data_IF_304020549195
#
_entry.id   IF_304020549195
#
_cell.length_a   1.000
_cell.length_b   1.000
_cell.length_c   1.000
_cell.angle_alpha   90.00
_cell.angle_beta   90.00
_cell.angle_gamma   90.00
#
_symmetry.space_group_name_H-M   'P 1'
#
loop_
_entity.id
_entity.type
_entity.pdbx_description
1 polymer ?
#
# COMPACT_ATOMS: atom_id res chain seq x y z
N UNK A 1 -17.80 -10.69 0.74
CA UNK A 1 -17.37 -10.19 2.16
C UNK A 1 -16.48 -11.58 2.15
N UNK A 2 -17.21 -12.97 2.13
CA UNK A 2 -15.61 -13.95 2.67
C UNK A 2 -14.25 -14.10 1.86
N UNK A 3 -14.89 -13.89 0.03
CA UNK A 3 -13.85 -13.70 -0.91
C UNK A 3 -13.03 -12.78 -0.90
N UNK A 4 -13.51 -11.43 -0.28
CA UNK A 4 -12.75 -10.10 -0.20
C UNK A 4 -12.04 -10.68 1.23
N UNK A 5 -12.44 -11.22 2.22
CA UNK A 5 -11.59 -11.92 3.10
C UNK A 5 -10.54 -12.62 2.77
N UNK A 6 -10.74 -13.32 2.20
CA UNK A 6 -9.92 -14.57 1.34
C UNK A 6 -8.66 -13.88 0.79
N UNK A 7 -9.23 -13.06 0.25
CA UNK A 7 -8.17 -11.97 -0.79
C UNK A 7 -7.07 -11.00 0.25
N UNK A 8 -7.80 -10.97 1.21
CA UNK A 8 -7.05 -9.78 2.36
C UNK A 8 -5.99 -10.97 3.18
N UNK A 9 -6.70 -11.63 3.50
CA UNK A 9 -6.13 -12.45 3.97
C UNK A 9 -4.91 -13.57 3.37
N UNK A 10 -4.83 -13.73 2.09
CA UNK A 10 -3.74 -14.08 1.03
C UNK A 10 -2.86 -13.08 1.34
N UNK A 11 -2.98 -11.68 1.53
CA UNK A 11 -2.41 -10.31 0.62
C UNK A 11 -1.71 -10.33 2.46
N UNK A 12 -2.24 -10.78 3.10
CA UNK A 12 -1.68 -10.28 4.90
C UNK A 12 -0.70 -12.05 5.36
N UNK A 13 -0.88 -13.15 4.84
CA UNK A 13 -0.42 -14.27 5.50
C UNK A 13 0.87 -14.37 4.99
N UNK A 14 1.81 -13.40 4.48
CA UNK A 14 3.45 -13.47 4.95
C UNK A 14 3.44 -12.26 6.08
N UNK A 15 2.70 -11.67 6.60
CA UNK A 15 2.49 -10.66 7.99
C UNK A 15 2.24 -11.42 9.03
N UNK A 16 1.34 -12.20 8.70
CA UNK A 16 0.53 -13.12 10.03
C UNK A 16 1.43 -14.32 10.68
N UNK A 17 2.66 -15.03 9.45
CA UNK A 17 3.10 -15.88 9.98
C UNK A 17 4.13 -15.68 10.23
N UNK A 18 5.23 -14.17 10.79
CA UNK A 18 5.84 -13.99 10.95
C UNK A 18 5.81 -13.20 12.19
N UNK A 19 4.60 -13.51 12.75
CA UNK A 19 4.50 -12.17 13.98
C UNK A 19 4.62 -13.50 15.59
N UNK A 20 4.33 -14.74 15.37
CA UNK A 20 4.27 -15.50 16.74
C UNK A 20 5.90 -16.05 16.85
N UNK A 21 6.40 -15.80 15.86
CA UNK A 21 8.24 -16.32 15.95
C UNK A 21 9.09 -15.09 16.61
N UNK A 22 8.39 -13.80 15.82
CA UNK A 22 9.18 -13.07 15.91
C UNK A 22 9.19 -12.15 17.04
N UNK A 23 8.11 -12.56 18.40
CA UNK A 23 7.96 -12.15 19.70
C UNK A 23 9.10 -12.31 20.37
N UNK A 24 9.14 -13.97 20.10
CA UNK A 24 10.67 -14.56 20.97
C UNK A 24 11.97 -14.31 20.61
N UNK A 25 12.28 -14.02 19.76
CA UNK A 25 13.15 -13.14 19.13
C UNK A 25 13.53 -11.83 19.06
N UNK A 26 12.57 -11.40 19.22
CA UNK A 26 12.30 -9.85 20.03
C UNK A 26 13.03 -9.30 21.80
N UNK A 27 12.48 -10.31 22.31
CA UNK A 27 12.96 -10.08 23.61
C UNK A 27 14.51 -10.77 23.73
N UNK A 28 15.16 -11.07 23.10
CA UNK A 28 16.31 -11.65 22.59
C UNK A 28 17.24 -10.44 22.50
N UNK A 29 16.94 -9.97 21.13
CA UNK A 29 17.62 -8.43 20.14
C UNK A 29 17.32 -7.87 20.49
N UNK A 30 16.63 -7.18 21.90
CA UNK A 30 16.38 -6.42 22.16
C UNK A 30 17.86 -6.09 23.59
N UNK A 31 17.14 -7.14 24.06
CA UNK A 31 18.71 -7.29 24.99
C UNK A 31 19.84 -7.15 24.86
N UNK A 32 20.39 -7.58 23.66
CA UNK A 32 21.44 -7.82 23.21
C UNK A 32 21.83 -6.18 22.91
N UNK A 33 21.18 -5.64 22.33
CA UNK A 33 21.37 -4.45 21.62
C UNK A 33 21.24 -3.46 23.01
N UNK A 34 20.79 -3.38 23.59
CA UNK A 34 20.91 -2.73 25.20
C UNK A 34 22.19 -2.82 25.62
N UNK A 35 22.97 -4.31 25.72
CA UNK A 35 24.13 -3.84 26.76
C UNK A 35 25.40 -3.61 25.42
N UNK A 36 24.95 -3.22 24.39
CA UNK A 36 26.38 -3.09 23.74
C UNK A 36 26.63 -1.58 22.90
N UNK A 37 25.47 -0.65 23.57
CA UNK A 37 25.87 0.57 22.79
C UNK A 37 24.46 1.82 23.48
N UNK A 38 24.33 1.97 24.95
CA UNK A 38 23.90 3.22 25.90
C UNK A 38 23.26 4.47 25.36
N UNK A 39 23.90 4.96 24.37
CA UNK A 39 24.17 6.13 23.98
C UNK A 39 22.77 6.31 22.55
N UNK A 40 22.73 5.23 22.28
CA UNK A 40 21.84 4.74 20.74
C UNK A 40 20.83 4.15 21.49
N UNK A 41 20.14 5.44 22.41
CA UNK A 41 18.50 5.12 22.64
C UNK A 41 17.54 4.92 21.63
N UNK A 42 17.45 3.55 21.00
CA UNK A 42 16.56 3.03 20.56
C UNK A 42 15.15 3.34 21.74
N UNK A 43 14.34 4.39 21.13
CA UNK A 43 13.05 4.12 21.94
C UNK A 43 12.85 3.66 22.46
N UNK A 44 12.95 3.16 23.82
CA UNK A 44 12.71 2.45 24.98
C UNK A 44 11.72 2.99 25.92
N UNK A 45 10.24 3.05 25.83
CA UNK A 45 9.76 2.07 26.49
C UNK A 45 9.24 2.06 28.17
N UNK A 46 9.88 3.11 28.46
CA UNK A 46 9.79 3.19 29.91
C UNK A 46 9.04 4.63 30.59
N UNK A 47 8.56 5.35 29.56
CA UNK A 47 8.00 6.08 29.78
C UNK A 47 6.27 6.45 29.42
N UNK A 48 5.80 5.65 29.08
CA UNK A 48 4.69 5.53 28.28
C UNK A 48 3.54 4.85 28.67
N UNK A 49 3.97 3.92 29.50
CA UNK A 49 3.01 3.05 30.71
C UNK A 49 1.68 4.36 31.49
N UNK A 50 2.85 5.29 31.43
CA UNK A 50 2.22 6.75 32.38
C UNK A 50 0.91 7.70 31.51
N UNK A 51 0.45 7.41 30.42
CA UNK A 51 0.25 8.61 29.55
C UNK A 51 -1.43 7.87 29.44
N UNK A 52 -2.26 8.70 29.67
CA UNK A 52 -3.53 8.29 29.37
C UNK A 52 -3.65 8.83 27.94
N UNK A 53 -3.14 9.68 27.57
CA UNK A 53 -3.02 9.47 25.70
C UNK A 53 -2.67 8.55 24.81
N UNK A 54 -1.84 8.11 25.60
CA UNK A 54 -0.75 6.90 24.81
C UNK A 54 -1.83 5.76 23.60
N UNK A 55 -1.66 5.90 22.56
CA UNK A 55 -2.13 5.06 21.47
C UNK A 55 -1.82 3.97 20.79
N UNK A 56 -0.72 3.34 21.78
CA UNK A 56 -0.26 1.87 21.13
C UNK A 56 0.55 1.89 19.94
N UNK A 57 0.78 0.82 19.24
CA UNK A 57 2.05 0.48 17.96
C UNK A 57 0.60 0.07 17.01
N UNK A 58 0.66 0.91 16.08
CA UNK A 58 -0.24 1.01 14.92
C UNK A 58 -0.81 -0.69 14.20
N UNK A 59 -2.06 -0.63 14.22
CA UNK A 59 -2.52 -1.90 13.71
C UNK A 59 -2.53 -3.17 14.53
N UNK A 60 -1.43 -2.81 15.61
CA UNK A 60 -1.42 -4.06 16.52
C UNK A 60 -2.68 -4.12 17.82
N UNK A 61 -3.07 -5.42 18.22
CA UNK A 61 -4.32 -5.61 18.91
C UNK A 61 -5.29 -5.13 18.45
N UNK A 62 -5.47 -4.80 17.30
CA UNK A 62 -7.01 -4.55 16.79
C UNK A 62 -6.91 -6.19 15.45
N UNK A 63 -8.17 -6.45 15.62
CA UNK A 63 -9.16 -7.81 14.95
C UNK A 63 -8.81 -7.58 13.09
N UNK A 64 -9.39 -8.42 12.70
CA UNK A 64 -9.16 -8.10 11.35
C UNK A 64 -10.33 -7.29 10.50
N UNK A 65 -11.50 -7.26 11.04
CA UNK A 65 -12.61 -6.13 10.66
C UNK A 65 -12.15 -5.04 11.15
N UNK A 66 -11.83 -4.12 11.88
CA UNK A 66 -11.59 -3.06 12.06
C UNK A 66 -10.51 -2.32 11.19
N UNK A 67 -9.60 -3.40 11.27
CA UNK A 67 -7.98 -3.29 10.18
C UNK A 67 -8.87 -2.87 8.63
N UNK A 68 -9.63 -3.96 8.24
CA UNK A 68 -10.28 -3.70 6.94
C UNK A 68 -11.11 -2.63 6.66
N UNK A 69 -11.56 -2.00 7.86
CA UNK A 69 -12.75 -0.76 7.80
C UNK A 69 -11.82 0.47 8.06
N UNK A 70 -10.42 0.56 8.47
CA UNK A 70 -9.44 1.19 8.81
C UNK A 70 -9.68 2.11 10.62
N UNK A 71 -11.12 1.51 10.92
CA UNK A 71 -11.52 1.86 11.82
C UNK A 71 -10.41 2.17 13.21
N UNK A 72 -8.87 1.56 12.75
CA UNK A 72 -8.23 1.38 14.57
C UNK A 72 -7.14 3.07 14.36
N UNK A 73 -7.87 3.66 13.12
CA UNK A 73 -7.29 5.24 12.64
C UNK A 73 -8.26 6.26 13.67
N UNK A 74 -9.53 5.44 14.37
CA UNK A 74 -10.92 6.88 14.95
C UNK A 74 -9.94 6.81 16.25
N UNK A 75 -9.17 6.25 17.33
CA UNK A 75 -8.91 7.15 18.22
C UNK A 75 -7.88 7.81 18.28
N UNK A 76 -6.85 8.06 17.28
CA UNK A 76 -5.87 9.14 16.60
C UNK A 76 -6.89 10.69 15.84
N UNK A 77 -7.91 10.27 15.39
CA UNK A 77 -8.87 10.71 14.62
C UNK A 77 -9.51 12.00 15.51
N UNK A 78 -10.03 10.90 16.88
CA UNK A 78 -10.67 11.51 18.28
C UNK A 78 -9.35 12.52 18.95
N UNK A 79 -8.53 11.76 19.06
CA UNK A 79 -7.03 12.85 19.79
C UNK A 79 -7.00 13.80 19.20
N UNK A 80 -7.04 14.36 17.75
CA UNK A 80 -7.06 15.17 16.44
C UNK A 80 -7.98 16.02 16.95
N UNK A 81 -9.28 15.66 16.60
CA UNK A 81 -10.18 16.58 17.43
C UNK A 81 -10.29 17.23 18.54
N UNK A 82 -9.83 16.74 19.42
CA UNK A 82 -9.55 17.18 20.73
C UNK A 82 -8.35 18.39 21.04
N UNK A 83 -7.71 18.61 19.85
CA UNK A 83 -6.41 19.15 19.80
C UNK A 83 -5.44 18.84 20.57
N UNK A 84 -5.14 16.89 20.68
CA UNK A 84 -4.18 16.71 21.46
C UNK A 84 -3.03 16.41 20.95
N UNK A 85 -3.00 16.57 19.15
CA UNK A 85 -2.03 16.22 18.66
C UNK A 85 -0.97 17.54 18.49
N UNK A 86 0.28 17.93 19.39
CA UNK A 86 1.00 18.62 19.37
C UNK A 86 2.48 18.26 19.17
N UNK A 87 3.02 16.61 19.39
CA UNK A 87 4.13 16.13 19.43
C UNK A 87 4.11 15.35 18.00
N UNK A 88 5.18 14.68 17.64
CA UNK A 88 5.71 13.28 16.90
C UNK A 88 5.60 12.10 17.47
N UNK A 89 5.29 12.55 19.21
CA UNK A 89 5.29 11.53 19.98
C UNK A 89 3.10 11.06 20.26
N UNK A 90 2.73 11.74 20.01
CA UNK A 90 1.39 11.81 19.64
C UNK A 90 0.52 11.04 19.36
N UNK A 91 1.31 10.52 18.09
CA UNK A 91 1.23 9.50 17.25
C UNK A 91 1.33 8.32 17.77
N UNK A 92 0.64 7.27 16.34
CA UNK A 92 0.50 5.93 16.73
C UNK A 92 2.31 5.36 16.51
N UNK A 93 2.57 4.53 17.40
CA UNK A 93 4.16 3.94 17.40
C UNK A 93 4.33 2.83 16.13
N UNK A 94 5.37 3.02 15.97
CA UNK A 94 5.46 2.35 14.43
C UNK A 94 5.91 0.73 14.62
N UNK A 95 5.14 -0.35 13.54
CA UNK A 95 5.62 -1.74 13.75
C UNK A 95 6.94 -1.87 13.74
N UNK A 96 7.69 -2.84 14.63
CA UNK A 96 9.57 -2.78 14.48
C UNK A 96 9.27 -3.59 13.07
N UNK A 97 8.25 -4.63 11.80
CA UNK A 97 8.59 -4.76 10.35
C UNK A 97 8.38 -3.48 9.69
N UNK A 98 8.09 -2.65 10.41
CA UNK A 98 8.40 -1.53 9.66
C UNK A 98 9.59 -0.51 9.99
N UNK A 99 10.23 -0.31 11.17
CA UNK A 99 11.55 -0.17 11.17
C UNK A 99 12.51 0.37 10.10
N UNK A 100 13.37 1.10 10.21
CA UNK A 100 14.24 1.42 9.60
C UNK A 100 15.45 0.58 9.49
N UNK A 101 15.38 -0.19 10.74
CA UNK A 101 16.86 -0.76 11.03
C UNK A 101 16.58 -2.21 10.36
N UNK A 102 15.38 -2.46 10.45
CA UNK A 102 14.62 -4.23 10.05
C UNK A 102 14.70 -4.06 8.52
N UNK A 103 14.27 -2.68 8.37
CA UNK A 103 13.82 -2.97 6.56
C UNK A 103 15.32 -2.68 5.45
N UNK A 104 16.75 -2.03 6.28
CA UNK A 104 17.85 -1.56 5.83
C UNK A 104 18.72 -2.62 5.75
N UNK A 105 18.34 -3.47 7.14
CA UNK A 105 18.80 -4.42 7.16
C UNK A 105 18.53 -5.71 6.66
N UNK A 106 17.71 -6.06 5.84
CA UNK A 106 16.56 -6.90 5.10
C UNK A 106 17.51 -6.74 3.25
N UNK A 107 17.22 -5.02 3.21
CA UNK A 107 17.93 -4.79 1.86
C UNK A 107 19.28 -4.97 1.79
N UNK A 108 19.89 -4.79 2.43
CA UNK A 108 21.21 -4.56 2.68
C UNK A 108 22.02 -6.12 2.36
N UNK A 109 21.60 -6.93 3.27
CA UNK A 109 21.73 -8.69 2.85
C UNK A 109 21.31 -8.97 1.41
N UNK A 110 20.33 -8.97 1.18
CA UNK A 110 20.36 -8.63 -0.85
C UNK A 110 20.96 -8.08 -1.40
N UNK A 111 21.43 -6.44 -1.13
CA UNK A 111 22.12 -6.04 -2.12
C UNK A 111 23.51 -6.68 -2.02
N UNK A 112 23.85 -7.12 -1.18
CA UNK A 112 25.08 -7.98 -1.15
C UNK A 112 25.38 -9.07 -2.21
N UNK A 113 24.54 -9.85 -2.59
CA UNK A 113 24.34 -10.93 -3.52
C UNK A 113 23.33 -10.31 -5.08
N UNK A 114 23.02 -9.20 -4.88
CA UNK A 114 22.45 -8.93 -5.87
C UNK A 114 22.04 -7.16 -6.49
N UNK A 115 21.94 -7.03 -7.60
CA UNK A 115 21.75 -5.86 -8.02
C UNK A 115 20.06 -4.82 -7.35
N UNK A 116 20.34 -3.47 -7.16
CA UNK A 116 19.56 -3.03 -6.62
C UNK A 116 18.12 -3.24 -7.15
N UNK A 117 17.94 -3.20 -8.00
CA UNK A 117 16.62 -3.84 -8.74
C UNK A 117 16.00 -5.59 -7.83
N UNK A 118 16.99 -5.91 -8.24
CA UNK A 118 16.46 -7.16 -8.23
C UNK A 118 16.58 -7.58 -6.49
N UNK A 119 17.18 -7.07 -5.89
CA UNK A 119 17.17 -6.77 -4.14
C UNK A 119 15.78 -6.69 -3.95
N UNK A 120 15.62 -5.30 -4.12
CA UNK A 120 14.19 -4.88 -3.74
C UNK A 120 13.40 -5.81 -4.24
N UNK A 121 12.86 -6.27 -5.34
CA UNK A 121 11.70 -7.18 -5.70
C UNK A 121 12.16 -8.40 -4.90
N UNK A 122 13.33 -8.70 -4.25
CA UNK A 122 12.98 -10.01 -3.87
C UNK A 122 12.87 -10.12 -2.33
N UNK A 123 12.89 -8.27 -1.60
CA UNK A 123 12.22 -7.86 0.02
C UNK A 123 10.84 -7.67 -0.18
N UNK A 124 10.47 -7.39 -1.67
CA UNK A 124 8.77 -6.85 -1.42
C UNK A 124 8.01 -7.49 -2.33
N UNK A 125 8.59 -8.59 -3.30
CA UNK A 125 7.58 -9.13 -4.40
C UNK A 125 6.25 -9.66 -4.13
N UNK A 126 6.18 -10.30 -2.34
CA UNK A 126 4.96 -10.65 -2.15
C UNK A 126 3.58 -9.93 -1.91
N UNK A 127 4.34 -8.84 -1.19
CA UNK A 127 3.38 -7.78 -0.80
C UNK A 127 3.15 -6.83 -1.71
N UNK A 128 3.44 -6.77 -2.88
CA UNK A 128 3.94 -5.58 -4.14
C UNK A 128 2.51 -6.32 -5.25
N UNK A 129 3.32 -7.88 -5.69
CA UNK A 129 1.99 -8.71 -6.63
C UNK A 129 0.87 -8.81 -5.90
N UNK A 130 0.75 -9.09 -4.88
CA UNK A 130 -0.81 -9.12 -4.29
C UNK A 130 -1.64 -7.82 -3.97
N UNK A 131 -0.89 -6.82 -4.27
CA UNK A 131 -1.50 -5.34 -4.14
C UNK A 131 -2.12 -5.44 -5.55
N UNK A 132 -1.73 -5.98 -6.71
CA UNK A 132 -2.31 -5.73 -8.30
C UNK A 132 -3.26 -6.58 -8.63
N UNK A 133 -3.85 -7.54 -7.71
CA UNK A 133 -5.12 -8.22 -7.51
C UNK A 133 -6.60 -7.09 -7.00
N UNK A 134 -6.15 -6.42 -6.27
CA UNK A 134 -6.95 -4.88 -5.63
C UNK A 134 -7.10 -4.47 -6.75
N UNK A 135 -6.05 -4.09 -7.70
CA UNK A 135 -6.07 -2.98 -8.78
C UNK A 135 -6.72 -3.97 -9.59
N UNK A 136 -6.91 -4.78 -10.20
CA UNK A 136 -7.81 -5.55 -11.25
C UNK A 136 -8.73 -5.42 -10.75
N UNK A 137 -9.22 -5.76 -9.51
CA UNK A 137 -10.95 -5.77 -9.31
C UNK A 137 -11.63 -4.54 -8.95
N UNK A 138 -10.52 -3.48 -8.98
CA UNK A 138 -10.93 -2.10 -8.78
C UNK A 138 -11.56 -1.42 -10.92
N UNK A 139 -10.59 -2.40 -11.09
CA UNK A 139 -10.83 -2.13 -12.60
C UNK A 139 -12.02 -2.69 -13.64
N UNK A 140 -12.13 -3.85 -13.10
CA UNK A 140 -13.47 -4.92 -13.74
C UNK A 140 -14.70 -4.53 -12.70
N UNK A 141 -14.28 -3.50 -11.89
CA UNK A 141 -15.97 -3.53 -11.01
C UNK A 141 -16.26 -1.88 -11.81
N UNK A 142 -15.03 -1.07 -12.04
CA UNK A 142 -15.47 0.16 -12.78
C UNK A 142 -16.20 0.00 -14.54
N UNK A 143 -15.74 -1.37 -14.97
CA UNK A 143 -16.88 -1.57 -16.15
C UNK A 143 -18.02 -2.23 -16.19
N UNK A 144 -18.45 -2.56 -14.57
CA UNK A 144 -19.75 -3.49 -14.33
C UNK A 144 -20.55 -1.76 -14.32
N UNK A 145 -20.01 -1.04 -13.49
CA UNK A 145 -21.03 0.71 -13.55
C UNK A 145 -21.47 0.41 -14.55
N UNK A 146 -20.95 1.47 -15.97
CA UNK A 146 -21.72 1.39 -17.23
C UNK A 146 -22.60 0.41 -17.59
N UNK A 147 -22.44 -0.90 -17.54
CA UNK A 147 -22.88 -1.94 -17.88
C UNK A 147 -24.37 -2.41 -17.28
N UNK A 148 -24.31 -2.37 -15.90
CA UNK A 148 -25.41 -2.62 -15.11
C UNK A 148 -26.53 -1.04 -15.25
N UNK A 149 -25.97 0.32 -15.17
CA UNK A 149 -26.47 1.30 -15.41
C UNK A 149 -27.04 1.52 -17.43
N UNK A 150 -26.56 0.83 -17.67
CA UNK A 150 -27.64 0.45 -19.26
C UNK A 150 -28.78 -0.18 -19.36
N UNK A 151 -27.98 -1.51 -18.69
CA UNK A 151 -29.72 -2.31 -18.30
C UNK A 151 -30.94 -1.78 -17.27
N UNK A 152 -30.28 -0.74 -16.35
CA UNK A 152 -31.78 -0.54 -15.11
C UNK A 152 -31.81 1.00 -16.39
N UNK A 153 -31.45 1.67 -17.24
CA UNK A 153 -31.92 2.91 -18.42
C UNK A 153 -33.38 1.48 -19.71
N UNK A 154 -32.68 0.52 -19.35
CA UNK A 154 -33.64 -0.23 -20.72
C UNK A 154 -34.80 -0.98 -19.82
N UNK A 155 -34.83 -1.11 -18.59
CA UNK A 155 -35.73 -1.63 -17.99
C UNK A 155 -36.76 -0.89 -17.97
N UNK A 156 -36.23 0.95 -17.54
CA UNK A 156 -37.30 2.01 -17.18
C UNK A 156 -38.11 1.77 -18.45
N UNK A 157 -37.01 1.81 -19.53
CA UNK A 157 -37.74 2.33 -21.12
C UNK A 157 -38.28 1.02 -21.60
N UNK A 158 -38.73 -0.08 -21.16
CA UNK A 158 -39.26 -1.25 -21.27
C UNK A 158 -40.56 -1.58 -20.86
N UNK A 159 -41.19 -0.90 -19.67
CA UNK A 159 -41.77 -0.71 -18.97
C UNK A 159 -42.66 -2.42 -18.92
N UNK A 160 -41.83 -3.39 -18.77
CA UNK A 160 -43.01 -4.75 -19.02
C UNK A 160 -42.25 -5.34 -18.49
N UNK A 161 -41.26 -5.35 -17.89
CA UNK A 161 -40.15 -6.38 -16.96
C UNK A 161 -40.84 -5.86 -15.33
N UNK A 162 -40.64 -7.40 -15.01
CA UNK A 162 -40.91 -7.26 -13.41
C UNK A 162 -39.97 -6.03 -12.01
N UNK A 163 -40.87 -5.54 -11.39
CA UNK A 163 -40.14 -4.54 -10.93
C UNK A 163 -39.47 -5.03 -9.60
N UNK A 164 -38.35 -6.57 -9.85
CA UNK A 164 -38.03 -6.89 -9.13
C UNK A 164 -36.45 -6.68 -9.36
N UNK A 165 -36.43 -7.38 -10.67
CA UNK A 165 -35.39 -6.78 -11.49
C UNK A 165 -35.03 -5.38 -11.51
N UNK A 166 -35.61 -4.44 -11.50
CA UNK A 166 -35.15 -2.87 -11.08
C UNK A 166 -34.08 -2.48 -9.74
N UNK A 167 -34.96 -3.49 -8.64
CA UNK A 167 -34.33 -3.31 -7.63
C UNK A 167 -33.21 -4.46 -7.54
N UNK A 168 -32.46 -5.46 -8.29
CA UNK A 168 -31.51 -6.00 -8.54
C UNK A 168 -30.76 -5.34 -9.33
N UNK A 169 -31.11 -4.54 -10.34
CA UNK A 169 -29.86 -3.52 -10.96
C UNK A 169 -29.49 -2.23 -10.30
N UNK A 170 -30.49 -1.80 -9.27
CA UNK A 170 -29.76 -0.89 -7.80
C UNK A 170 -29.06 -1.28 -7.61
N UNK A 171 -29.85 -2.40 -6.61
CA UNK A 171 -28.52 -3.12 -5.66
C UNK A 171 -27.14 -3.67 -5.98
N UNK A 172 -27.23 -4.06 -7.23
CA UNK A 172 -26.36 -4.10 -8.07
C UNK A 172 -25.31 -3.15 -8.38
N UNK A 173 -25.81 -2.13 -9.21
CA UNK A 173 -24.93 -0.92 -9.09
C UNK A 173 -24.58 -0.77 -7.80
N UNK A 174 -24.77 -0.35 -6.41
CA UNK A 174 -24.26 -0.23 -5.16
C UNK A 174 -23.31 -1.29 -4.74
N UNK A 175 -23.60 -2.59 -4.74
CA UNK A 175 -22.48 -3.04 -4.91
C UNK A 175 -21.09 -2.96 -5.59
N UNK A 176 -21.49 -2.81 -6.72
CA UNK A 176 -20.13 -3.02 -7.55
C UNK A 176 -19.30 -1.58 -7.06
N UNK A 177 -20.25 -0.50 -6.91
CA UNK A 177 -19.08 0.64 -6.93
C UNK A 177 -19.08 0.83 -5.46
N UNK A 178 -19.73 0.17 -4.24
CA UNK A 178 -18.79 -0.08 -3.16
C UNK A 178 -17.42 -0.74 -2.88
N UNK A 179 -17.95 -1.91 -3.78
CA UNK A 179 -16.57 -2.75 -4.01
C UNK A 179 -15.53 -2.60 -4.83
N UNK A 180 -16.16 -1.41 -5.59
CA UNK A 180 -14.86 -0.64 -6.14
C UNK A 180 -14.04 0.60 -5.42
N UNK A 181 -14.34 1.15 -5.10
CA UNK A 181 -14.16 2.06 -3.58
C UNK A 181 -13.49 1.28 -2.81
N UNK A 182 -14.20 -0.02 -2.49
CA UNK A 182 -13.22 -0.71 -0.98
C UNK A 182 -11.99 -1.00 -1.54
N UNK A 183 -11.80 -1.85 -2.93
CA UNK A 183 -10.76 -2.17 -3.80
C UNK A 183 -10.12 -1.11 -3.57
N UNK A 184 -9.84 0.08 -4.34
CA UNK A 184 -9.34 1.41 -4.74
C UNK A 184 -8.79 1.62 -3.63
N UNK A 185 -9.31 2.11 -2.40
CA UNK A 185 -8.36 2.52 -1.16
C UNK A 185 -8.00 1.83 -0.44
N UNK A 186 -8.04 0.41 -0.41
CA UNK A 186 -7.11 -0.59 0.08
C UNK A 186 -5.99 -0.64 -0.60
N UNK A 187 -5.86 -0.76 -1.80
CA UNK A 187 -4.72 -0.70 -3.55
C UNK A 187 -3.93 0.69 -2.83
N UNK A 188 -4.62 2.02 -2.97
CA UNK A 188 -4.01 3.38 -2.16
C UNK A 188 -3.05 3.27 -1.07
N UNK A 189 -3.46 2.46 -0.30
CA UNK A 189 -3.40 2.59 1.34
C UNK A 189 -2.22 1.46 1.26
N UNK A 190 -2.04 0.18 0.11
CA UNK A 190 -1.17 -1.17 0.46
C UNK A 190 0.29 -0.07 -0.19
N UNK A 191 -0.13 0.25 -1.33
CA UNK A 191 0.94 1.14 -2.49
C UNK A 191 1.41 1.79 -1.54
N UNK A 192 0.80 2.94 -1.14
CA UNK A 192 1.23 4.26 0.14
C UNK A 192 2.35 3.05 1.03
N UNK A 193 2.25 2.33 1.96
CA UNK A 193 2.85 1.54 2.38
C UNK A 193 4.03 0.69 1.83
N UNK A 194 3.69 0.12 1.26
CA UNK A 194 5.01 -0.79 0.16
C UNK A 194 6.30 0.19 0.02
N UNK A 195 5.67 2.19 -0.70
CA UNK A 195 6.48 2.64 -1.20
C UNK A 195 7.53 3.26 0.45
N UNK A 196 7.00 3.42 1.63
CA UNK A 196 7.49 4.30 2.45
C UNK A 196 7.91 2.92 2.95
N UNK A 197 8.20 1.87 3.12
CA UNK A 197 8.89 0.93 2.88
C UNK A 197 10.60 0.92 2.39
N UNK A 198 9.98 1.01 0.93
CA UNK A 198 11.46 1.14 0.05
C UNK A 198 12.05 2.45 0.21
N UNK A 199 11.38 3.45 0.77
CA UNK A 199 12.04 4.76 0.59
C UNK A 199 12.87 4.82 2.16
N UNK A 200 12.17 3.83 2.96
CA UNK A 200 13.01 4.19 4.65
C UNK A 200 14.12 3.35 4.14
N UNK A 201 13.70 2.19 4.07
CA UNK A 201 15.36 1.38 3.22
C UNK A 201 15.87 2.07 2.76
N UNK A 202 15.99 2.40 1.38
CA UNK A 202 16.90 2.69 0.48
C UNK A 202 17.55 4.06 1.16
N UNK A 203 16.75 4.94 1.69
CA UNK A 203 17.43 6.28 2.41
C UNK A 203 18.25 5.82 3.69
N UNK A 204 17.73 4.84 4.77
CA UNK A 204 19.02 4.38 5.19
C UNK A 204 20.23 3.80 5.23
N UNK A 205 20.17 2.86 3.60
CA UNK A 205 21.31 2.29 3.01
C UNK A 205 22.02 3.27 2.59
N UNK A 206 21.72 4.06 1.47
CA UNK A 206 22.53 5.66 1.08
C UNK A 206 23.22 5.59 2.34
N UNK A 207 22.40 6.70 3.37
CA UNK A 207 22.73 7.24 4.42
C UNK A 207 24.09 6.40 5.37
N UNK A 208 23.76 5.05 5.25
CA UNK A 208 24.87 4.25 5.87
C UNK A 208 26.60 3.78 4.93
N UNK A 209 26.11 4.08 3.58
CA UNK A 209 26.79 3.89 2.52
C UNK A 209 27.65 5.01 2.43
N UNK A 210 27.47 6.10 2.45
CA UNK A 210 27.88 7.74 2.75
C UNK A 210 28.83 7.89 3.90
N UNK A 211 28.92 7.31 4.99
CA UNK A 211 29.44 7.17 6.57
C UNK A 211 30.27 6.21 6.53
N UNK A 212 30.22 4.99 5.44
CA UNK A 212 31.35 4.28 5.28
C UNK A 212 32.61 3.91 4.11
N UNK A 213 31.91 5.03 3.46
CA UNK A 213 33.10 5.55 1.98
C UNK A 213 34.46 6.27 2.43
N UNK A 214 35.65 5.90 2.23
CA UNK A 214 36.67 6.54 2.18
C UNK A 214 36.39 7.78 1.61
N UNK A 215 37.25 8.90 2.59
CA UNK A 215 37.00 10.28 1.71
C UNK A 215 37.83 11.32 -0.05
N UNK A 216 38.78 9.80 -0.38
CA UNK A 216 38.55 9.68 -1.71
C UNK A 216 37.27 9.21 -2.42
N UNK A 217 37.00 8.28 -2.29
CA UNK A 217 35.58 7.64 -2.76
C UNK A 217 34.59 8.75 -3.02
N UNK A 218 34.10 9.07 -1.14
CA UNK A 218 33.06 10.22 -1.23
C UNK A 218 33.37 11.38 -1.62
N UNK A 219 34.74 12.40 -2.14
CA UNK A 219 34.89 13.30 -2.98
C UNK A 219 34.48 13.15 -4.36
N UNK A 220 34.21 12.15 -4.73
CA UNK A 220 33.67 12.21 -6.07
C UNK A 220 32.40 12.53 -6.32
N UNK A 221 31.93 12.27 -5.51
CA UNK A 221 29.98 13.06 -5.53
C UNK A 221 30.30 14.07 -4.35
N UNK A 222 28.91 15.04 -4.99
CA UNK A 222 28.94 16.21 -3.99
C UNK A 222 27.72 16.04 -3.41
N UNK A 223 27.69 17.14 -2.32
CA UNK A 223 26.87 17.01 -1.28
C UNK A 223 25.18 16.69 -1.60
N UNK A 224 25.48 17.91 -2.73
CA UNK A 224 23.84 18.28 -3.60
C UNK A 224 23.20 16.50 -4.16
N UNK A 225 24.45 15.85 -4.60
CA UNK A 225 24.12 14.67 -5.05
C UNK A 225 23.66 13.35 -4.24
N UNK A 226 24.62 13.14 -2.73
CA UNK A 226 23.94 12.66 -2.21
C UNK A 226 22.30 12.56 -1.35
N UNK A 227 22.37 14.00 -1.55
CA UNK A 227 20.75 14.72 -1.24
C UNK A 227 19.91 14.33 -2.04
N UNK A 228 20.33 14.24 -3.56
CA UNK A 228 19.71 13.85 -4.49
C UNK A 228 18.71 12.76 -4.27
N UNK A 229 19.94 11.66 -4.31
CA UNK A 229 20.14 10.04 -4.15
C UNK A 229 18.73 9.88 -2.73
N UNK A 230 19.18 10.28 -2.06
CA UNK A 230 18.27 10.28 -0.71
C UNK A 230 16.42 11.10 -0.79
N UNK A 231 16.14 11.55 -1.54
CA UNK A 231 15.39 12.30 -2.30
C UNK A 231 14.63 11.93 -3.78
N UNK A 232 15.02 13.04 -4.55
CA UNK A 232 14.57 12.65 -5.86
C UNK A 232 14.65 11.24 -6.69
N UNK A 233 15.55 10.89 -6.16
CA UNK A 233 15.79 9.45 -7.19
C UNK A 233 15.26 8.41 -6.06
N UNK A 234 15.04 8.33 -5.06
CA UNK A 234 14.36 7.42 -4.14
C UNK A 234 12.84 7.33 -4.37
N UNK A 235 12.42 8.79 -4.40
CA UNK A 235 11.18 9.41 -5.23
C UNK A 235 10.84 8.73 -6.55
N UNK A 236 11.45 8.77 -7.47
CA UNK A 236 11.18 8.18 -8.71
C UNK A 236 11.59 6.67 -8.75
N UNK A 237 11.99 6.05 -7.51
CA UNK A 237 11.61 4.58 -7.50
C UNK A 237 10.21 4.07 -6.60
N UNK A 238 10.26 4.84 -5.58
CA UNK A 238 8.65 4.74 -5.43
C UNK A 238 7.90 4.72 -5.67
N UNK A 239 7.53 5.98 -6.84
CA UNK A 239 6.57 6.44 -7.75
C UNK A 239 6.17 5.39 -8.77
N UNK A 240 7.70 5.03 -9.57
CA UNK A 240 7.56 3.57 -10.24
C UNK A 240 7.29 2.30 -9.65
N UNK A 241 6.93 1.97 -8.89
CA UNK A 241 6.13 0.93 -8.01
C UNK A 241 4.69 1.16 -8.52
N UNK A 242 3.88 2.25 -8.12
CA UNK A 242 2.73 2.49 -8.64
C UNK A 242 2.63 2.59 -10.13
N UNK A 243 3.13 3.52 -10.31
CA UNK A 243 3.04 3.31 -12.23
C UNK A 243 3.24 2.18 -12.92
N UNK A 244 4.19 0.85 -12.70
CA UNK A 244 4.14 0.14 -12.81
C UNK A 244 2.79 -1.16 -12.69
N UNK A 245 1.85 -0.67 -11.64
CA UNK A 245 0.36 -1.54 -11.31
C UNK A 245 -0.09 -0.35 -12.61
N UNK A 246 -0.42 0.87 -12.49
CA UNK A 246 -0.86 1.34 -13.63
C UNK A 246 -0.68 0.45 -15.52
N UNK A 247 0.84 0.54 -15.58
CA UNK A 247 1.25 -0.08 -16.67
C UNK A 247 0.46 -0.72 -17.35
N UNK A 248 0.39 -2.61 -16.96
CA UNK A 248 -0.74 -3.29 -17.15
C UNK A 248 -2.21 -3.20 -16.96
N UNK A 249 -2.51 -2.18 -16.10
CA UNK A 249 -4.27 -2.19 -16.01
C UNK A 249 -4.62 -1.16 -16.90
N UNK A 250 -3.75 -0.09 -18.23
CA UNK A 250 -3.98 0.39 -18.84
C UNK A 250 -4.20 -0.46 -20.09
N UNK A 251 -3.89 -1.05 -20.62
CA UNK A 251 -3.80 -1.79 -21.90
C UNK A 251 -5.16 -3.17 -21.44
N UNK A 252 -5.27 -3.09 -20.32
CA UNK A 252 -6.55 -4.15 -20.08
C UNK A 252 -7.53 -3.37 -19.93
N UNK A 253 -7.72 -2.31 -19.67
CA UNK A 253 -9.10 -1.30 -19.79
C UNK A 253 -9.03 -0.49 -20.81
N UNK A 254 -7.94 -0.32 -21.86
CA UNK A 254 -8.43 0.38 -23.29
C UNK A 254 -8.79 -1.41 -24.16
N UNK A 255 -8.30 -2.29 -24.11
CA UNK A 255 -9.17 -3.39 -24.47
C UNK A 255 -10.84 -3.60 -24.23
N UNK A 256 -10.57 -3.81 -22.87
CA UNK A 256 -12.47 -3.79 -22.62
C UNK A 256 -13.42 -2.48 -22.90
N UNK A 257 -12.16 -1.67 -23.12
CA UNK A 257 -13.00 -0.25 -23.33
C UNK A 257 -13.80 -0.27 -24.59
N UNK A 258 -12.42 -0.93 -25.52
CA UNK A 258 -12.75 -1.02 -27.00
C UNK A 258 -13.87 -1.99 -27.03
N UNK A 259 -13.65 -3.28 -26.48
CA UNK A 259 -14.25 -3.90 -26.51
C UNK A 259 -16.53 -3.96 -26.34
N UNK A 260 -16.40 -3.01 -26.03
CA UNK A 260 -17.63 -2.56 -25.04
C UNK A 260 -18.67 -1.83 -26.02
N UNK A 261 -17.29 -0.62 -26.63
CA UNK A 261 -18.02 0.10 -27.49
C UNK A 261 -18.35 -0.49 -28.83
N UNK A 262 -17.24 -1.59 -29.58
CA UNK A 262 -17.74 -2.22 -30.33
C UNK A 262 -19.41 -3.13 -30.50
N UNK A 263 -19.43 -3.92 -29.32
CA UNK A 263 -20.54 -4.04 -28.66
C UNK A 263 -22.04 -2.89 -28.76
N UNK A 264 -21.66 -1.61 -28.54
CA UNK A 264 -22.89 -0.99 -28.39
C UNK A 264 -22.69 0.15 -29.78
N UNK A 265 -21.76 0.04 -30.75
CA UNK A 265 -22.01 1.14 -31.90
C UNK A 265 -21.37 0.06 -32.81
N UNK A 266 -20.79 -1.45 -32.99
CA UNK A 266 -20.33 -1.82 -33.86
C UNK A 266 -19.15 -1.42 -34.10
N UNK A 267 -18.75 -1.58 -35.96
CA UNK A 267 -17.63 -0.68 -36.55
C UNK A 267 -17.82 0.62 -36.68
N UNK A 268 -18.53 1.27 -36.07
CA UNK A 268 -18.43 3.08 -35.66
C UNK A 268 -17.65 3.26 -34.97
N UNK A 269 -16.96 2.48 -33.80
CA UNK A 269 -16.12 3.14 -32.63
C UNK A 269 -14.69 3.46 -33.37
N UNK A 270 -14.74 2.73 -34.70
CA UNK A 270 -13.22 2.57 -35.15
C UNK A 270 -13.22 4.24 -35.71
N UNK A 271 -13.67 5.03 -36.52
CA UNK A 271 -13.71 6.34 -36.70
C UNK A 271 -13.16 7.37 -35.35
N UNK A 272 -13.87 6.75 -34.29
CA UNK A 272 -13.36 7.72 -32.69
C UNK A 272 -12.07 7.21 -32.72
N UNK A 273 -11.80 6.04 -32.85
CA UNK A 273 -10.26 5.56 -32.31
C UNK A 273 -9.50 6.41 -33.20
N UNK A 274 -9.77 6.73 -34.57
CA UNK A 274 -8.88 6.83 -35.71
C UNK A 274 -8.55 8.53 -34.98
N UNK A 275 -10.02 9.00 -34.55
CA UNK A 275 -9.80 10.81 -34.07
C UNK A 275 -8.82 10.74 -32.73
N UNK A 276 -9.12 9.77 -31.71
CA UNK A 276 -8.31 9.75 -30.47
C UNK A 276 -6.87 9.84 -30.24
N UNK A 277 -6.48 8.94 -31.73
CA UNK A 277 -4.81 8.72 -31.48
C UNK A 277 -4.41 9.74 -32.68
#
# INVERSE_FOLDING_TARGET
>A
MLILQCIYGLTLLPSVMTSSDSHTRYQQLVNVQTESSPLLHSYSGFREEADPGYLGVAQEGWGCLPRLFFSWVDPLMRKGVSGHLRSSEDLFDLPIHLTASHLSGQLERALAQTKLFRALHRCFWKEFYGIGVLKFIADVTGFFGPLLLNRMVTFIETKNEQIQDGYLYAAGLCAVTLIGAFCNSHFSFLMAKVGLKIRAALVCIIYKKTLTLSTITLSAFSTGEIVNFMSTDTDRIVNSCASFHTLWSIPFQIAVTLYLLYQQVGMAFLAGVVFSV
#
